data_IF_897490689213
#
_entry.id   IF_897490689213
#
_cell.length_a   1.000
_cell.length_b   1.000
_cell.length_c   1.000
_cell.angle_alpha   90.00
_cell.angle_beta   90.00
_cell.angle_gamma   90.00
#
_symmetry.space_group_name_H-M   'P 1'
#
loop_
_entity.id
_entity.type
_entity.pdbx_description
1 polymer ?
#
# COMPACT_ATOMS: atom_id res chain seq x y z
N UNK A 1 17.02 29.66 0.99
CA UNK A 1 17.52 27.94 0.34
C UNK A 1 18.18 27.08 1.65
N UNK A 2 18.58 27.71 2.70
CA UNK A 2 18.49 26.23 3.27
C UNK A 2 17.73 25.20 4.69
N UNK A 3 15.88 25.68 4.28
CA UNK A 3 15.01 25.14 4.48
C UNK A 3 14.97 23.91 3.87
N UNK A 4 15.38 24.04 2.31
CA UNK A 4 15.43 23.04 1.61
C UNK A 4 16.50 21.45 2.02
N UNK A 5 17.90 21.99 1.53
CA UNK A 5 18.76 21.10 3.12
C UNK A 5 18.29 20.55 3.67
N UNK A 6 17.92 20.71 4.94
CA UNK A 6 17.18 20.49 6.21
C UNK A 6 15.91 19.28 5.45
N UNK A 7 14.99 19.50 5.05
CA UNK A 7 13.96 18.83 4.06
C UNK A 7 14.62 17.02 3.68
N UNK A 8 15.82 17.47 2.71
CA UNK A 8 16.23 16.73 1.85
C UNK A 8 16.91 15.59 3.11
N UNK A 9 17.94 16.24 4.12
CA UNK A 9 18.53 15.59 5.33
C UNK A 9 17.68 14.56 5.89
N UNK A 10 16.14 15.51 6.16
CA UNK A 10 15.29 14.70 7.11
C UNK A 10 14.37 13.24 6.63
N UNK A 11 14.74 13.08 4.76
CA UNK A 11 14.11 12.10 4.05
C UNK A 11 15.33 11.20 4.35
N UNK A 12 16.75 11.84 3.76
CA UNK A 12 17.73 10.88 4.35
C UNK A 12 18.05 9.85 5.52
N UNK A 13 17.56 10.57 6.35
CA UNK A 13 17.86 10.20 7.84
C UNK A 13 16.51 9.63 8.13
N UNK A 14 15.50 9.76 7.64
CA UNK A 14 14.43 8.36 7.90
C UNK A 14 14.79 7.15 7.11
N UNK A 15 15.21 7.30 6.31
CA UNK A 15 15.34 6.00 5.37
C UNK A 15 16.80 5.31 6.11
N UNK A 16 17.99 6.00 6.33
CA UNK A 16 19.08 5.43 6.89
C UNK A 16 19.25 4.67 8.49
N UNK A 17 18.08 5.22 9.27
CA UNK A 17 17.62 4.48 10.32
C UNK A 17 16.97 2.75 10.57
N UNK A 18 16.93 2.52 9.09
CA UNK A 18 16.60 1.26 8.96
C UNK A 18 17.88 0.44 8.98
N UNK A 19 18.99 1.32 8.29
CA UNK A 19 20.60 0.20 8.17
C UNK A 19 21.60 0.48 8.76
N UNK A 20 21.73 0.61 9.74
CA UNK A 20 22.84 0.87 10.55
C UNK A 20 22.62 -0.23 12.03
N UNK A 21 22.99 -1.17 12.27
CA UNK A 21 23.27 -1.90 13.01
C UNK A 21 24.51 -3.06 13.23
N UNK A 22 25.97 -2.76 12.95
CA UNK A 22 26.15 -3.29 13.77
C UNK A 22 27.29 -2.37 14.28
N UNK A 23 28.49 -2.43 15.17
CA UNK A 23 29.66 -2.26 15.81
C UNK A 23 30.97 -2.63 15.27
N UNK A 24 31.92 -2.62 15.13
CA UNK A 24 33.49 -2.49 15.00
C UNK A 24 34.18 -1.15 15.52
N UNK A 25 35.24 -1.66 16.64
CA UNK A 25 36.35 -0.56 16.78
C UNK A 25 37.46 -1.21 16.92
N UNK A 26 38.68 -1.15 16.17
CA UNK A 26 40.21 -1.94 16.65
C UNK A 26 41.08 -0.51 15.88
N UNK A 27 42.05 -0.16 16.64
CA UNK A 27 42.98 -0.23 17.58
C UNK A 27 43.81 0.72 17.42
N UNK A 28 45.32 1.44 18.44
CA UNK A 28 45.69 0.30 19.25
C UNK A 28 47.04 0.84 19.75
N UNK A 29 47.64 0.88 20.97
CA UNK A 29 48.94 1.14 21.36
C UNK A 29 49.67 2.44 21.09
N UNK A 30 50.18 3.49 21.76
CA UNK A 30 51.32 3.78 22.78
C UNK A 30 53.01 4.00 22.35
N UNK A 31 53.73 4.99 22.99
CA UNK A 31 53.61 5.80 24.91
C UNK A 31 54.13 6.70 24.43
N UNK A 32 54.71 7.17 26.01
CA UNK A 32 55.41 7.72 26.57
C UNK A 32 55.89 9.14 26.45
N UNK A 33 55.65 10.13 26.35
CA UNK A 33 56.35 11.54 26.64
C UNK A 33 55.55 12.17 28.39
N UNK A 34 55.81 11.40 29.59
CA UNK A 34 55.85 11.68 30.75
C UNK A 34 55.77 13.04 31.08
N UNK A 35 55.17 13.37 32.54
CA UNK A 35 55.32 14.29 33.65
C UNK A 35 54.64 15.90 32.79
N UNK A 36 54.95 16.24 31.68
CA UNK A 36 54.08 17.24 31.24
C UNK A 36 52.44 17.58 30.59
N UNK A 37 52.16 15.67 30.17
CA UNK A 37 50.67 15.39 30.00
C UNK A 37 49.65 15.97 30.15
N UNK A 38 49.87 15.31 31.74
CA UNK A 38 48.49 14.92 32.74
C UNK A 38 47.71 16.16 32.70
N UNK A 39 48.32 17.59 33.33
CA UNK A 39 47.67 18.47 33.36
C UNK A 39 46.81 19.17 31.92
N UNK A 40 47.21 18.78 30.95
CA UNK A 40 47.04 18.99 29.62
C UNK A 40 46.04 18.03 29.18
N UNK A 41 46.27 17.18 29.43
CA UNK A 41 44.70 15.99 29.00
C UNK A 41 43.66 15.74 30.29
N UNK A 42 43.74 16.16 31.39
CA UNK A 42 43.01 16.38 32.36
C UNK A 42 42.12 18.28 32.18
N UNK A 43 42.81 19.05 31.49
CA UNK A 43 42.48 20.12 30.74
C UNK A 43 41.41 19.95 29.31
N UNK A 44 42.33 19.28 28.53
CA UNK A 44 41.69 18.83 27.12
C UNK A 44 40.19 17.83 27.67
N UNK A 45 40.21 16.93 28.30
CA UNK A 45 38.95 16.09 29.30
C UNK A 45 38.03 17.27 29.76
N UNK A 46 38.44 18.36 30.32
CA UNK A 46 37.10 19.05 30.77
C UNK A 46 36.75 19.68 29.40
N UNK A 47 37.58 20.34 28.39
CA UNK A 47 37.36 20.84 27.64
C UNK A 47 36.40 20.06 25.93
N UNK A 48 37.14 18.97 26.17
CA UNK A 48 36.37 17.97 25.62
C UNK A 48 34.80 17.12 26.13
N UNK A 49 34.82 17.44 27.15
CA UNK A 49 33.17 17.05 28.26
C UNK A 49 32.55 18.39 28.20
N UNK A 50 32.71 19.67 28.23
CA UNK A 50 31.80 20.93 28.08
C UNK A 50 31.59 20.70 26.79
N UNK A 51 32.47 21.16 25.89
CA UNK A 51 32.07 20.79 24.30
C UNK A 51 31.15 19.75 23.84
N UNK A 52 31.07 18.51 24.59
CA UNK A 52 30.31 17.38 24.51
C UNK A 52 28.82 17.63 25.43
N UNK A 53 29.29 18.48 26.20
CA UNK A 53 27.55 18.96 27.00
C UNK A 53 26.85 20.07 25.99
N UNK A 54 27.29 20.77 25.82
CA UNK A 54 27.02 22.32 25.01
C UNK A 54 26.54 21.66 23.92
N UNK A 55 27.37 20.72 23.26
CA UNK A 55 26.13 20.56 22.01
C UNK A 55 25.48 19.42 22.60
N UNK A 56 25.28 18.19 23.21
CA UNK A 56 24.12 17.65 23.85
C UNK A 56 22.66 18.54 24.09
N UNK A 57 23.26 19.94 24.39
CA UNK A 57 22.11 20.90 24.96
C UNK A 57 21.53 21.42 23.74
N UNK A 58 22.77 22.08 23.00
CA UNK A 58 22.55 22.52 21.57
C UNK A 58 21.23 21.50 21.11
N UNK A 59 21.59 20.14 20.68
CA UNK A 59 20.85 19.15 20.09
C UNK A 59 19.43 18.96 20.99
N UNK A 60 19.39 18.82 22.20
CA UNK A 60 18.23 18.73 22.77
C UNK A 60 17.09 19.98 22.91
N UNK A 61 18.24 21.76 23.17
CA UNK A 61 16.95 22.21 22.51
C UNK A 61 16.46 22.21 20.99
N UNK A 62 17.50 22.24 19.79
CA UNK A 62 17.03 21.77 19.12
C UNK A 62 15.88 20.69 18.61
N UNK A 63 15.81 20.17 19.37
CA UNK A 63 14.84 18.71 19.50
C UNK A 63 13.79 19.11 20.25
N UNK A 64 13.92 19.88 21.33
CA UNK A 64 12.66 20.72 22.03
C UNK A 64 11.95 21.42 21.12
N UNK A 65 12.82 22.09 20.44
CA UNK A 65 12.05 23.53 19.59
C UNK A 65 11.29 22.40 18.36
N UNK A 66 12.09 21.43 17.83
CA UNK A 66 11.10 20.44 16.43
C UNK A 66 10.16 19.79 17.25
N UNK A 67 9.98 19.01 18.68
CA UNK A 67 8.94 18.42 19.26
C UNK A 67 8.04 20.04 19.26
N UNK A 68 8.21 21.40 19.92
CA UNK A 68 6.88 22.41 20.26
C UNK A 68 6.67 22.71 18.42
N UNK A 69 7.47 22.40 17.81
CA UNK A 69 7.08 22.38 16.29
C UNK A 69 5.51 21.52 15.83
N UNK A 70 6.56 20.15 16.11
CA UNK A 70 5.11 19.28 15.86
C UNK A 70 3.75 18.88 16.47
N UNK A 71 4.30 19.53 17.91
CA UNK A 71 2.99 19.56 18.47
C UNK A 71 2.21 20.76 17.95
N UNK A 72 2.62 21.96 17.82
CA UNK A 72 1.68 23.26 17.19
C UNK A 72 0.89 23.20 16.44
N UNK A 73 -0.26 23.84 16.39
CA UNK A 73 -1.09 24.17 14.56
C UNK A 73 -0.17 25.37 13.86
N UNK A 74 -1.00 25.11 13.22
CA UNK A 74 -0.79 26.08 11.86
C UNK A 74 -1.65 26.60 11.50
N UNK A 75 -2.23 28.08 11.23
CA UNK A 75 -2.87 28.80 10.83
C UNK A 75 -4.00 28.14 9.68
N UNK A 76 -3.53 27.48 8.28
CA UNK A 76 -3.48 26.36 7.11
C UNK A 76 -4.41 25.17 8.06
N UNK A 77 -4.21 24.47 9.04
CA UNK A 77 -4.93 23.63 9.63
C UNK A 77 -6.38 23.63 10.22
N UNK A 78 -6.82 22.69 9.93
CA UNK A 78 -8.38 22.78 10.10
C UNK A 78 -9.02 21.90 11.65
N UNK A 79 -7.77 21.19 12.24
CA UNK A 79 -7.79 20.01 12.83
C UNK A 79 -8.09 21.32 14.59
N UNK A 80 -8.77 20.08 15.36
CA UNK A 80 -9.28 20.83 17.15
C UNK A 80 -8.11 20.69 17.77
N UNK A 81 -6.98 19.79 17.40
CA UNK A 81 -6.29 19.14 18.76
C UNK A 81 -4.84 19.18 18.05
N UNK A 82 -3.54 19.32 18.68
CA UNK A 82 -2.28 19.15 17.97
C UNK A 82 -2.44 18.52 17.29
N UNK A 83 -1.32 18.49 16.42
CA UNK A 83 -0.96 17.64 14.87
C UNK A 83 -0.55 16.31 14.78
N UNK A 84 0.39 16.55 16.09
CA UNK A 84 1.13 14.62 16.34
C UNK A 84 -0.32 14.18 17.06
N UNK A 85 -1.57 14.43 17.94
CA UNK A 85 -2.47 14.13 18.37
C UNK A 85 -3.68 13.71 17.28
N UNK A 86 -3.65 14.62 16.25
CA UNK A 86 -4.68 14.42 15.28
C UNK A 86 -4.21 12.80 14.25
N UNK A 87 -2.83 12.93 14.27
CA UNK A 87 -2.25 12.10 13.43
C UNK A 87 -2.40 10.74 13.70
N UNK A 88 -2.18 10.21 15.21
CA UNK A 88 -1.52 9.16 15.53
C UNK A 88 -3.34 8.77 15.99
N UNK A 89 -4.20 9.31 16.34
CA UNK A 89 -5.87 9.23 16.31
C UNK A 89 -5.91 8.94 14.84
N UNK A 90 -5.53 9.08 14.07
CA UNK A 90 -5.91 8.75 12.62
C UNK A 90 -5.15 7.37 12.80
N UNK A 91 -3.67 7.02 12.97
CA UNK A 91 -3.38 5.80 12.68
C UNK A 91 -3.70 4.57 13.25
N UNK A 92 -4.12 4.32 14.98
CA UNK A 92 -4.94 3.99 15.66
C UNK A 92 -6.94 3.75 14.74
N UNK A 93 -7.12 4.39 14.60
CA UNK A 93 -8.64 4.23 13.64
C UNK A 93 -8.53 3.56 12.34
N UNK A 94 -7.37 3.58 11.43
CA UNK A 94 -7.28 3.20 10.24
C UNK A 94 -6.65 1.71 10.88
N UNK A 95 -5.77 1.62 11.58
CA UNK A 95 -5.33 0.13 12.32
C UNK A 95 -6.42 -0.61 12.72
N UNK A 96 -7.12 -0.38 12.71
CA UNK A 96 -8.49 -0.76 13.45
C UNK A 96 -9.16 -1.48 12.33
N UNK A 97 -9.57 -0.21 11.63
CA UNK A 97 -10.17 -1.02 10.71
C UNK A 97 -9.92 -1.71 9.73
N UNK A 98 -8.54 -1.61 9.50
CA UNK A 98 -7.10 -2.36 8.50
C UNK A 98 -7.48 -3.91 9.32
N UNK A 99 -7.20 -4.27 10.17
CA UNK A 99 -7.00 -5.31 10.98
C UNK A 99 -8.47 -5.93 11.07
N UNK A 100 -9.81 -5.29 11.55
CA UNK A 100 -11.27 -5.28 11.29
C UNK A 100 -11.27 -6.08 10.20
N UNK A 101 -11.09 -5.62 8.81
CA UNK A 101 -11.11 -6.08 7.61
C UNK A 101 -10.52 -7.71 7.12
N UNK A 102 -9.59 -7.79 7.60
CA UNK A 102 -9.03 -9.12 7.31
C UNK A 102 -9.71 -10.12 8.19
N UNK A 103 -10.05 -9.79 9.58
CA UNK A 103 -10.12 -10.60 10.67
C UNK A 103 -11.71 -10.95 10.38
N UNK A 104 -12.67 -9.91 9.86
CA UNK A 104 -14.07 -10.19 9.19
C UNK A 104 -14.10 -11.48 7.96
N UNK A 105 -12.97 -10.91 6.92
CA UNK A 105 -12.94 -12.06 6.28
C UNK A 105 -12.45 -13.40 6.79
N UNK A 106 -11.60 -13.64 7.68
CA UNK A 106 -10.86 -14.68 8.58
C UNK A 106 -12.77 -15.50 8.74
N UNK A 107 -13.33 -14.88 9.90
CA UNK A 107 -14.31 -15.40 10.42
C UNK A 107 -15.44 -15.62 9.61
N UNK A 108 -15.75 -14.51 8.56
CA UNK A 108 -16.92 -14.99 7.35
C UNK A 108 -16.46 -16.29 6.42
N UNK A 109 -15.11 -16.68 5.86
CA UNK A 109 -14.79 -18.07 5.39
C UNK A 109 -15.04 -19.30 6.49
N UNK A 110 -14.74 -18.60 7.46
CA UNK A 110 -14.64 -19.45 8.80
C UNK A 110 -16.01 -20.32 8.73
N UNK A 111 -17.16 -19.10 9.01
CA UNK A 111 -18.72 -19.26 9.20
C UNK A 111 -19.23 -20.43 7.92
N UNK A 112 -18.44 -20.03 6.67
CA UNK A 112 -18.81 -20.33 5.73
C UNK A 112 -17.96 -21.79 5.72
N UNK A 113 -17.54 -22.43 5.87
CA UNK A 113 -16.46 -24.09 5.88
C UNK A 113 -15.91 -24.43 7.42
N UNK A 114 -17.17 -24.48 8.62
CA UNK A 114 -16.58 -24.73 9.38
C UNK A 114 -15.73 -25.75 9.57
N UNK A 115 -15.60 -26.95 9.08
CA UNK A 115 -14.90 -28.09 8.72
C UNK A 115 -13.21 -27.68 8.53
N UNK A 116 -13.34 -26.40 7.88
CA UNK A 116 -11.65 -25.41 8.12
C UNK A 116 -11.20 -24.15 9.17
N UNK A 117 -11.89 -24.19 10.07
CA UNK A 117 -11.84 -23.14 10.55
C UNK A 117 -10.65 -22.94 12.03
N UNK A 118 -10.57 -24.09 12.41
CA UNK A 118 -9.59 -24.19 13.48
C UNK A 118 -8.25 -24.12 12.68
N UNK A 119 -7.58 -24.48 11.41
CA UNK A 119 -7.04 -24.18 10.75
C UNK A 119 -6.65 -22.89 10.34
N UNK A 120 -7.60 -22.14 10.16
CA UNK A 120 -7.71 -20.33 9.69
C UNK A 120 -7.48 -19.17 10.75
N UNK A 121 -7.24 -19.71 12.18
CA UNK A 121 -6.99 -19.02 13.30
C UNK A 121 -5.92 -19.82 13.85
N UNK A 122 -4.39 -19.16 12.35
CA UNK A 122 -3.16 -19.09 13.09
C UNK A 122 -2.27 -17.87 12.84
N UNK A 123 -1.28 -17.81 13.67
CA UNK A 123 -0.17 -16.78 13.90
C UNK A 123 0.01 -16.19 12.38
N UNK A 124 0.05 -16.65 11.69
CA UNK A 124 0.25 -16.14 9.98
C UNK A 124 -0.81 -14.94 9.42
N UNK A 125 -2.31 -16.00 9.68
CA UNK A 125 -3.44 -14.69 9.51
C UNK A 125 -3.62 -13.85 10.30
N UNK A 126 -3.25 -13.96 11.87
CA UNK A 126 -3.29 -12.84 12.66
C UNK A 126 -2.16 -11.62 12.38
N UNK A 127 -0.88 -12.36 11.68
CA UNK A 127 0.26 -11.23 11.13
C UNK A 127 -0.70 -10.45 9.84
N UNK A 128 -1.28 -11.41 9.09
CA UNK A 128 -2.15 -10.60 7.83
C UNK A 128 -3.13 -9.37 8.06
N UNK A 129 -3.55 -10.02 9.40
CA UNK A 129 -4.40 -9.05 9.76
C UNK A 129 -3.47 -7.55 10.29
N UNK A 130 -2.48 -7.89 11.11
CA UNK A 130 -1.88 -6.43 11.85
C UNK A 130 -0.95 -5.89 10.67
N UNK A 131 -0.55 -7.09 9.63
CA UNK A 131 -0.18 -5.98 7.92
C UNK A 131 -0.95 -5.14 7.57
N UNK A 132 -1.82 -5.31 7.10
CA UNK A 132 -3.06 -4.43 6.63
C UNK A 132 -3.61 -3.48 7.70
N UNK A 133 -3.78 -3.51 8.81
CA UNK A 133 -3.89 -2.71 9.76
C UNK A 133 -2.49 -1.19 9.82
N UNK A 134 -1.18 -2.15 9.88
CA UNK A 134 0.02 -1.14 9.69
C UNK A 134 0.24 -0.37 8.40
N UNK A 135 -0.33 -1.08 7.26
CA UNK A 135 -0.49 -0.15 5.97
C UNK A 135 -1.91 0.68 6.24
N UNK A 136 -2.56 0.47 6.48
CA UNK A 136 -3.42 1.76 6.46
C UNK A 136 -3.80 2.60 7.46
N UNK A 137 -2.99 2.33 8.44
CA UNK A 137 -2.66 3.12 9.77
C UNK A 137 -1.46 4.07 9.58
N UNK A 138 -0.45 3.56 9.02
CA UNK A 138 1.18 4.18 8.16
C UNK A 138 0.84 5.22 7.39
N UNK A 139 -0.19 4.83 6.39
CA UNK A 139 -0.84 5.57 5.48
C UNK A 139 -1.24 6.97 6.16
N UNK A 140 -2.23 6.64 6.80
CA UNK A 140 -3.22 7.98 7.30
C UNK A 140 -2.05 9.05 8.16
N UNK A 141 -1.29 7.66 9.05
CA UNK A 141 -0.45 8.87 9.68
C UNK A 141 1.10 10.07 8.96
N UNK A 142 1.25 9.10 7.81
CA UNK A 142 2.18 9.74 7.39
C UNK A 142 1.76 10.71 6.31
N UNK A 143 0.66 10.38 5.59
CA UNK A 143 -0.50 11.48 4.87
C UNK A 143 -0.68 12.59 6.16
N UNK A 144 -1.26 12.64 6.91
CA UNK A 144 -1.39 13.81 7.73
C UNK A 144 -0.68 14.86 8.60
N UNK A 145 0.96 13.70 9.06
CA UNK A 145 1.94 14.14 9.14
C UNK A 145 2.79 15.54 8.48
N UNK A 146 3.23 14.86 7.03
CA UNK A 146 3.58 15.51 5.63
C UNK A 146 2.90 16.66 5.45
N UNK A 147 1.16 16.70 5.01
CA UNK A 147 0.28 17.49 4.90
C UNK A 147 0.69 18.71 6.53
N UNK A 148 0.74 18.39 7.11
CA UNK A 148 1.01 19.66 8.42
C UNK A 148 2.40 20.04 8.25
N UNK A 149 3.39 19.27 7.73
CA UNK A 149 4.64 19.55 7.50
C UNK A 149 5.02 20.62 6.14
N UNK A 150 3.96 19.93 5.03
CA UNK A 150 4.40 20.41 3.78
C UNK A 150 3.24 21.95 4.15
N UNK A 151 2.32 22.21 4.08
CA UNK A 151 1.63 23.45 4.72
C UNK A 151 2.63 24.10 5.12
N UNK A 152 4.18 24.18 6.32
CA UNK A 152 4.81 24.76 6.81
C UNK A 152 5.77 25.13 5.62
N UNK A 153 6.47 24.49 4.65
CA UNK A 153 7.17 24.25 3.92
C UNK A 153 6.76 25.42 2.63
N UNK A 154 5.57 24.73 2.11
CA UNK A 154 4.45 25.34 0.80
C UNK A 154 3.88 26.36 1.00
N UNK A 155 3.15 26.92 2.29
CA UNK A 155 2.24 27.55 2.88
C UNK A 155 1.24 27.27 1.42
N UNK A 156 0.89 26.44 1.21
CA UNK A 156 -0.58 26.06 0.10
C UNK A 156 -0.29 24.54 -0.20
N UNK A 157 -2.14 24.81 0.67
CA UNK A 157 -2.88 23.22 0.55
C UNK A 157 -2.98 22.63 -0.48
N UNK A 158 -3.27 23.04 -1.33
CA UNK A 158 -3.07 22.40 -2.71
C UNK A 158 -2.00 22.03 -3.57
N UNK A 159 -0.78 22.34 -3.02
CA UNK A 159 0.41 22.01 -3.68
C UNK A 159 0.50 20.44 -2.01
N UNK A 160 0.25 21.04 -1.01
CA UNK A 160 1.20 20.28 0.56
C UNK A 160 -0.15 18.83 -0.03
N UNK A 161 -1.20 18.64 -0.09
CA UNK A 161 -1.92 17.36 -0.36
C UNK A 161 -1.09 16.08 -1.34
N UNK A 162 -0.81 17.48 -2.74
CA UNK A 162 -0.01 16.25 -3.75
C UNK A 162 0.68 15.42 -2.82
N UNK A 163 1.35 16.76 -2.93
CA UNK A 163 2.98 15.83 -2.12
C UNK A 163 2.85 14.78 -0.81
N UNK A 164 2.20 15.26 0.08
CA UNK A 164 1.95 14.10 0.97
C UNK A 164 1.28 12.80 0.56
N UNK A 165 0.11 13.13 -0.37
CA UNK A 165 -0.11 11.84 -0.75
C UNK A 165 0.73 10.93 -1.77
N UNK A 166 1.80 11.41 -2.52
CA UNK A 166 2.18 10.75 -2.74
C UNK A 166 3.46 10.04 -2.56
N UNK A 167 4.23 10.90 -1.50
CA UNK A 167 5.16 10.46 -0.20
C UNK A 167 4.94 9.24 0.71
N UNK A 168 3.60 9.94 1.37
CA UNK A 168 2.43 8.85 1.72
C UNK A 168 2.14 6.83 1.36
N UNK A 169 2.08 7.12 0.15
CA UNK A 169 1.82 5.85 -0.85
C UNK A 169 3.18 4.50 -0.82
N UNK A 170 4.12 5.57 -0.05
CA UNK A 170 5.67 3.98 0.02
C UNK A 170 4.77 3.80 1.79
N UNK A 171 4.27 3.78 1.84
CA UNK A 171 4.00 2.67 3.09
C UNK A 171 2.82 1.15 2.55
N UNK A 172 2.86 1.80 0.85
CA UNK A 172 2.13 -0.16 0.36
C UNK A 172 3.32 -0.41 0.36
N UNK A 173 4.83 -0.51 0.29
CA UNK A 173 6.18 -1.37 0.39
C UNK A 173 6.27 -2.65 1.77
N UNK A 174 5.23 -2.02 2.74
CA UNK A 174 4.77 -2.37 3.94
C UNK A 174 3.92 -4.07 3.41
N UNK A 175 3.26 -4.18 2.75
CA UNK A 175 2.43 -5.14 1.76
C UNK A 175 2.56 -6.42 1.15
N UNK A 176 2.00 -7.79 1.41
CA UNK A 176 2.58 -8.85 0.98
C UNK A 176 2.45 -8.62 -0.45
N UNK A 177 3.38 -9.15 -1.45
CA UNK A 177 3.25 -8.54 -2.89
C UNK A 177 1.99 -8.94 -3.86
N UNK A 178 1.53 -9.91 -4.07
CA UNK A 178 0.00 -10.56 -4.45
C UNK A 178 -0.81 -9.66 -4.10
N UNK A 179 -0.73 -9.30 -2.92
CA UNK A 179 -2.14 -8.06 -2.25
C UNK A 179 -1.45 -6.67 -2.83
N UNK A 180 -0.37 -6.42 -3.23
CA UNK A 180 0.60 -5.25 -3.15
C UNK A 180 -0.06 -4.32 -4.49
N UNK A 181 0.21 -5.48 -5.40
CA UNK A 181 -0.05 -4.79 -6.67
C UNK A 181 -2.00 -4.70 -7.03
N UNK A 182 -2.88 -5.19 -6.39
CA UNK A 182 -4.02 -5.22 -6.36
C UNK A 182 -4.49 -3.91 -5.56
N UNK A 183 -4.10 -3.57 -4.77
CA UNK A 183 -4.06 -2.19 -3.71
C UNK A 183 -3.71 -1.14 -4.26
N UNK A 184 -2.48 -1.60 -5.33
CA UNK A 184 -2.05 -0.42 -6.04
C UNK A 184 -2.63 0.06 -6.81
N UNK A 185 -3.21 -0.63 -7.77
CA UNK A 185 -4.15 -1.01 -9.03
C UNK A 185 -5.80 0.17 -8.20
N UNK A 186 -6.15 -0.76 -7.35
CA UNK A 186 -7.16 0.19 -6.41
C UNK A 186 -7.02 1.79 -6.51
N UNK A 187 -6.36 1.96 -5.44
CA UNK A 187 -5.47 2.76 -5.26
C UNK A 187 -5.62 3.74 -6.26
N UNK A 188 -4.67 3.73 -7.32
CA UNK A 188 -4.62 4.53 -8.64
C UNK A 188 -6.06 4.98 -9.32
N UNK A 189 -6.46 3.61 -9.47
CA UNK A 189 -7.98 3.93 -10.07
C UNK A 189 -9.20 5.07 -9.67
N UNK A 190 -8.86 5.23 -7.94
CA UNK A 190 -9.47 5.72 -7.17
C UNK A 190 -9.02 7.03 -6.92
N UNK A 191 -7.77 7.35 -7.02
CA UNK A 191 -6.89 8.60 -7.08
C UNK A 191 -7.48 9.09 -8.38
N UNK A 192 -7.27 8.72 -9.30
CA UNK A 192 -7.71 9.16 -10.68
C UNK A 192 -9.47 9.65 -10.70
N UNK A 193 -10.39 9.31 -10.35
CA UNK A 193 -11.35 9.28 -10.26
C UNK A 193 -11.51 10.56 -9.28
N UNK A 194 -10.70 10.66 -8.00
CA UNK A 194 -11.15 11.51 -7.15
C UNK A 194 -10.39 12.94 -7.52
N UNK A 195 -9.35 12.93 -8.61
CA UNK A 195 -8.99 13.82 -9.42
C UNK A 195 -9.77 15.00 -10.13
N UNK A 196 -10.14 13.56 -11.04
CA UNK A 196 -11.68 14.25 -12.29
C UNK A 196 -12.54 14.87 -11.55
N UNK A 197 -13.18 13.88 -10.41
CA UNK A 197 -13.70 15.10 -9.85
C UNK A 197 -13.67 16.76 -9.17
N UNK A 198 -11.93 16.69 -8.70
CA UNK A 198 -11.47 18.11 -8.44
C UNK A 198 -11.50 18.79 -9.46
N UNK A 199 -10.73 18.27 -10.55
CA UNK A 199 -10.90 19.34 -11.85
C UNK A 199 -12.36 19.54 -12.09
N UNK A 200 -13.47 18.80 -12.02
CA UNK A 200 -14.35 19.39 -12.39
C UNK A 200 -15.06 21.07 -11.11
N UNK A 201 -14.71 20.45 -9.91
CA UNK A 201 -14.66 21.38 -8.81
C UNK A 201 -14.19 22.36 -9.12
N UNK A 202 -13.08 22.41 -9.59
CA UNK A 202 -12.29 23.88 -9.66
C UNK A 202 -12.45 24.40 -11.48
N UNK A 203 -13.67 23.72 -11.72
CA UNK A 203 -14.16 24.44 -13.35
C UNK A 203 -13.75 23.91 -14.39
N UNK A 204 -13.23 23.08 -14.87
CA UNK A 204 -11.87 22.90 -15.47
C UNK A 204 -12.93 21.70 -16.95
N UNK A 205 -13.44 20.58 -16.18
CA UNK A 205 -14.15 19.61 -16.52
C UNK A 205 -15.13 19.48 -16.71
N UNK A 206 -16.71 20.01 -17.82
CA UNK A 206 -18.05 19.79 -17.32
C UNK A 206 -18.46 18.48 -17.98
N UNK A 207 -17.83 17.47 -17.54
CA UNK A 207 -18.82 16.13 -18.04
C UNK A 207 -17.62 15.27 -17.28
N UNK A 208 -17.44 14.75 -15.96
CA UNK A 208 -17.01 13.84 -15.47
C UNK A 208 -17.20 11.75 -16.31
N UNK A 209 -18.78 11.83 -15.87
CA UNK A 209 -18.96 10.48 -16.19
C UNK A 209 -18.68 9.84 -17.65
N UNK A 210 -18.54 10.76 -18.85
CA UNK A 210 -17.65 10.70 -20.03
C UNK A 210 -16.36 9.81 -19.95
N UNK A 211 -15.39 10.81 -19.21
CA UNK A 211 -14.28 10.32 -18.66
C UNK A 211 -13.79 9.11 -17.86
N UNK A 212 -14.69 8.69 -17.04
CA UNK A 212 -14.68 7.03 -16.58
C UNK A 212 -15.22 5.89 -17.77
N UNK A 213 -15.97 6.26 -18.10
CA UNK A 213 -16.33 5.12 -19.36
C UNK A 213 -15.18 5.32 -20.39
N UNK A 214 -14.62 6.57 -20.75
CA UNK A 214 -13.21 5.97 -21.87
C UNK A 214 -12.22 6.16 -21.17
N UNK A 215 -12.05 5.93 -19.74
CA UNK A 215 -11.18 5.27 -19.27
C UNK A 215 -11.48 3.89 -19.07
N UNK A 216 -12.88 3.56 -18.69
CA UNK A 216 -13.26 1.96 -18.18
C UNK A 216 -12.81 1.23 -19.99
N UNK A 217 -12.96 2.00 -20.82
CA UNK A 217 -12.76 1.41 -22.03
C UNK A 217 -11.38 1.23 -22.74
N UNK A 218 -10.84 1.97 -22.42
CA UNK A 218 -9.30 2.04 -22.47
C UNK A 218 -8.40 0.67 -21.72
N UNK A 219 -8.96 0.94 -20.71
CA UNK A 219 -8.63 0.26 -19.55
C UNK A 219 -9.02 -2.03 -20.03
N UNK A 220 -10.05 -1.84 -20.72
CA UNK A 220 -10.69 -3.19 -20.91
C UNK A 220 -10.25 -3.48 -21.86
N UNK A 221 -9.67 -2.63 -23.17
CA UNK A 221 -8.98 -2.89 -24.57
C UNK A 221 -7.66 -3.09 -24.44
N UNK A 222 -7.02 -2.39 -23.63
CA UNK A 222 -5.29 -2.92 -23.07
C UNK A 222 -5.53 -4.00 -22.39
N UNK A 223 -6.31 -4.38 -21.62
CA UNK A 223 -6.34 -5.79 -20.75
C UNK A 223 -6.85 -6.86 -21.83
N UNK A 224 -7.53 -6.55 -22.80
CA UNK A 224 -7.72 -7.51 -23.81
C UNK A 224 -6.88 -7.75 -24.74
N UNK A 225 -6.13 -6.70 -25.13
CA UNK A 225 -5.01 -6.90 -26.05
C UNK A 225 -3.92 -7.16 -25.13
N UNK A 226 -3.28 -7.59 -24.31
CA UNK A 226 -2.80 -8.32 -23.13
C UNK A 226 -2.61 -9.63 -22.96
N UNK A 227 -4.17 -9.58 -22.67
CA UNK A 227 -4.71 -11.50 -22.48
C UNK A 227 -4.49 -11.94 -23.78
N UNK A 228 -4.55 -11.44 -25.25
CA UNK A 228 -4.15 -11.82 -26.42
C UNK A 228 -2.87 -12.15 -27.03
N UNK A 229 -2.01 -11.16 -26.31
CA UNK A 229 -0.78 -10.92 -27.37
C UNK A 229 0.55 -11.40 -26.37
N UNK A 230 0.07 -11.30 -25.10
CA UNK A 230 1.23 -11.04 -23.91
C UNK A 230 0.74 -11.59 -23.15
N UNK A 231 -0.02 -13.18 -22.94
CA UNK A 231 -0.61 -13.65 -21.23
C UNK A 231 0.30 -13.69 -20.65
N UNK A 232 1.60 -13.72 -20.37
CA UNK A 232 2.82 -14.43 -19.77
C UNK A 232 3.17 -12.80 -18.32
N UNK A 233 2.64 -11.58 -18.86
CA UNK A 233 2.50 -10.27 -18.09
C UNK A 233 1.22 -10.06 -17.50
N UNK A 234 0.11 -11.17 -17.45
CA UNK A 234 -1.23 -10.93 -16.77
C UNK A 234 -1.07 -11.48 -15.43
N UNK A 235 -1.37 -11.16 -14.51
CA UNK A 235 -1.30 -11.78 -13.42
C UNK A 235 -2.56 -12.69 -12.92
N UNK A 236 -1.86 -13.64 -12.02
CA UNK A 236 -2.19 -14.75 -11.91
C UNK A 236 -4.22 -14.91 -11.46
N UNK A 237 -4.78 -13.68 -10.92
CA UNK A 237 -5.84 -12.96 -10.28
C UNK A 237 -6.46 -12.92 -11.75
N UNK A 238 -6.06 -12.10 -12.62
CA UNK A 238 -6.63 -11.74 -13.97
C UNK A 238 -6.80 -12.87 -14.66
N UNK A 239 -5.56 -13.48 -15.01
CA UNK A 239 -5.28 -14.70 -15.99
C UNK A 239 -6.78 -16.16 -15.30
N UNK A 240 -6.96 -16.05 -14.32
CA UNK A 240 -8.02 -16.90 -13.75
C UNK A 240 -9.62 -16.65 -14.07
N UNK A 241 -9.38 -15.40 -13.77
CA UNK A 241 -10.78 -14.77 -14.19
C UNK A 241 -11.39 -14.63 -15.71
N UNK A 242 -10.67 -13.86 -16.40
CA UNK A 242 -10.47 -14.00 -18.01
C UNK A 242 -10.75 -15.31 -18.66
N UNK A 243 -9.71 -16.23 -18.38
CA UNK A 243 -9.82 -17.50 -18.98
C UNK A 243 -11.08 -17.95 -17.76
N UNK A 244 -11.44 -18.16 -17.01
CA UNK A 244 -12.44 -18.42 -16.50
C UNK A 244 -14.33 -17.95 -17.09
N UNK A 245 -14.24 -16.93 -17.37
CA UNK A 245 -15.15 -16.22 -18.11
C UNK A 245 -15.19 -17.06 -19.73
N UNK A 246 -14.33 -16.97 -20.19
CA UNK A 246 -14.18 -17.71 -21.68
C UNK A 246 -14.41 -18.89 -21.62
N UNK A 247 -13.81 -19.96 -20.69
CA UNK A 247 -14.36 -21.43 -20.25
C UNK A 247 -15.92 -21.69 -20.20
N UNK A 248 -16.62 -20.74 -19.37
CA UNK A 248 -18.00 -20.61 -18.90
C UNK A 248 -18.48 -20.52 -20.04
N UNK A 249 -18.40 -19.84 -21.25
CA UNK A 249 -19.23 -19.36 -22.11
C UNK A 249 -18.83 -20.22 -23.17
N UNK A 250 -18.23 -20.93 -23.03
CA UNK A 250 -18.20 -22.14 -23.99
C UNK A 250 -19.03 -23.13 -23.46
N UNK A 251 -19.13 -23.41 -22.56
CA UNK A 251 -19.62 -24.57 -21.56
C UNK A 251 -20.96 -24.10 -21.94
N UNK A 252 -21.33 -22.66 -22.06
CA UNK A 252 -22.88 -22.30 -21.83
C UNK A 252 -23.23 -22.84 -23.17
N UNK A 253 -22.44 -22.34 -24.71
CA UNK A 253 -23.15 -22.74 -25.74
C UNK A 253 -22.85 -24.18 -26.05
N UNK A 254 -21.96 -25.24 -25.31
CA UNK A 254 -22.07 -26.59 -25.45
C UNK A 254 -23.39 -26.56 -24.91
N UNK A 255 -23.86 -26.51 -23.53
CA UNK A 255 -25.01 -26.75 -23.20
C UNK A 255 -26.01 -26.54 -23.68
N UNK A 256 -26.26 -25.15 -24.26
CA UNK A 256 -27.34 -25.27 -25.26
C UNK A 256 -27.55 -25.77 -26.09
N UNK A 257 -26.19 -26.30 -27.36
CA UNK A 257 -26.49 -27.05 -28.27
C UNK A 257 -27.38 -28.89 -27.55
N UNK A 258 -26.87 -29.03 -26.75
CA UNK A 258 -27.03 -30.43 -25.93
C UNK A 258 -28.85 -29.88 -25.78
N UNK A 259 -29.38 -28.77 -24.79
CA UNK A 259 -30.17 -28.66 -24.78
C UNK A 259 -31.39 -28.80 -26.08
N UNK A 260 -31.14 -28.11 -26.85
CA UNK A 260 -31.62 -27.93 -28.38
C UNK A 260 -31.47 -29.38 -29.07
N UNK A 261 -30.60 -30.06 -29.21
CA UNK A 261 -30.72 -31.38 -29.77
C UNK A 261 -31.62 -32.34 -28.59
N UNK A 262 -31.19 -32.52 -27.40
CA UNK A 262 -32.35 -33.38 -26.43
C UNK A 262 -33.95 -32.85 -27.11
N UNK A 263 -34.16 -31.44 -26.86
CA UNK A 263 -35.52 -31.49 -27.42
C UNK A 263 -36.15 -31.68 -28.92
N UNK A 264 -35.16 -31.96 -29.71
CA UNK A 264 -35.32 -32.33 -31.06
C UNK A 264 -35.55 -34.16 -31.64
N UNK A 265 -34.22 -34.86 -30.60
CA UNK A 265 -34.37 -36.06 -30.34
C UNK A 265 -36.01 -36.52 -29.74
N UNK A 266 -36.53 -35.61 -28.74
CA UNK A 266 -37.87 -36.15 -28.16
C UNK A 266 -39.13 -35.90 -29.45
N UNK A 267 -38.66 -34.74 -30.34
CA UNK A 267 -40.04 -35.15 -31.58
C UNK A 267 -39.56 -36.03 -32.64
N UNK A 268 -38.34 -36.00 -32.80
CA UNK A 268 -37.83 -36.98 -33.92
C UNK A 268 -36.96 -38.19 -33.36
N UNK A 269 -38.04 -39.19 -33.22
CA UNK A 269 -37.28 -40.55 -32.29
C UNK A 269 -36.45 -41.46 -32.88
N UNK A 270 -36.03 -40.68 -34.24
CA UNK A 270 -35.21 -41.82 -35.26
C UNK A 270 -33.61 -41.26 -35.47
N UNK A 271 -33.12 -40.10 -34.68
CA UNK A 271 -32.03 -39.51 -34.23
C UNK A 271 -30.65 -40.12 -33.58
N UNK A 272 -30.31 -41.39 -34.10
CA UNK A 272 -29.18 -41.81 -33.59
C UNK A 272 -27.70 -41.51 -34.00
N UNK A 273 -27.37 -40.39 -32.81
CA UNK A 273 -25.94 -39.79 -33.49
C UNK A 273 -24.83 -40.03 -32.91
N UNK A 274 -24.23 -40.34 -33.35
CA UNK A 274 -22.55 -41.12 -33.47
C UNK A 274 -21.70 -39.61 -32.78
N UNK A 275 -22.16 -39.01 -31.36
CA UNK A 275 -21.41 -38.25 -30.92
C UNK A 275 -19.78 -38.09 -31.50
N UNK A 276 -19.48 -36.65 -32.33
CA UNK A 276 -18.19 -36.78 -32.84
C UNK A 276 -16.95 -36.87 -31.74
N UNK A 277 -16.00 -37.90 -31.62
CA UNK A 277 -15.12 -38.18 -30.80
C UNK A 277 -14.17 -37.02 -29.91
N UNK A 278 -14.29 -35.55 -30.69
CA UNK A 278 -13.53 -34.48 -30.10
C UNK A 278 -14.65 -34.28 -28.51
N UNK A 279 -15.71 -34.62 -28.60
CA UNK A 279 -16.89 -33.90 -28.09
C UNK A 279 -17.30 -35.06 -26.60
N UNK A 280 -16.72 -36.28 -27.03
CA UNK A 280 -16.47 -37.56 -25.99
C UNK A 280 -14.87 -37.16 -25.37
N UNK A 281 -13.92 -36.61 -26.05
CA UNK A 281 -12.90 -36.47 -25.36
C UNK A 281 -12.93 -35.14 -24.35
N UNK A 282 -13.50 -34.44 -24.47
CA UNK A 282 -14.01 -33.15 -23.46
C UNK A 282 -15.05 -33.65 -22.08
N UNK A 283 -16.13 -34.15 -22.25
CA UNK A 283 -16.99 -35.08 -21.72
C UNK A 283 -17.08 -36.57 -21.82
N UNK A 284 -16.31 -37.06 -20.53
CA UNK A 284 -16.51 -38.57 -20.79
C UNK A 284 -18.09 -38.92 -19.72
N UNK A 285 -18.20 -40.45 -20.50
CA UNK A 285 -19.81 -40.38 -20.63
C UNK A 285 -20.11 -40.53 -19.09
N UNK A 286 -19.64 -40.38 -17.66
CA UNK A 286 -20.10 -41.04 -16.28
C UNK A 286 -20.84 -40.46 -15.79
N UNK A 287 -21.43 -38.80 -15.60
CA UNK A 287 -22.78 -38.14 -15.54
C UNK A 287 -23.68 -37.98 -16.72
N UNK A 288 -24.19 -38.79 -17.22
CA UNK A 288 -25.58 -39.10 -17.74
C UNK A 288 -26.66 -40.21 -17.22
#
# INVERSE_FOLDING_TARGET
>A
MTKFKYFWLCIKNFFKISLTYNVDIQGGQRDEVVVTQEINEETKLVVKNEERKNKIEEESEDKNMFIKLLCSKTQLCSHKNGCIKNSFKGLLRNFAIGFGLNAAKIILFGLLRPAKFTRNFTWKNLLSCARLGAFLGLWNFSYKALLCMGRRLFKSDKISSVVAGAISALSLAIEEEGRRETIALYIFARSTHAMALKLENDGITKNPDKGEVIFFCLGTALLLYIAKYHVEILSDSLHKLLFGMIKQKNNDKISRMISYYKRNKDLDGNLDFNIPNWLKQVYPSKNI
#
